data_IF_464605823636
#
_entry.id   IF_464605823636
#
_cell.length_a   1.000
_cell.length_b   1.000
_cell.length_c   1.000
_cell.angle_alpha   90.00
_cell.angle_beta   90.00
_cell.angle_gamma   90.00
#
_symmetry.space_group_name_H-M   'P 1'
#
loop_
_entity.id
_entity.type
_entity.pdbx_description
1 polymer ?
#
# COMPACT_ATOMS: atom_id res chain seq x y z
N UNK A 1 -13.94 59.92 16.17
CA UNK A 1 -12.69 58.99 15.51
C UNK A 1 -11.19 59.52 15.56
N UNK A 2 -10.85 59.73 16.19
CA UNK A 2 -9.54 60.53 15.89
C UNK A 2 -8.25 59.22 16.22
N UNK A 3 -8.37 58.54 16.67
CA UNK A 3 -7.55 57.19 16.96
C UNK A 3 -7.09 56.27 15.17
N UNK A 4 -8.13 56.64 14.31
CA UNK A 4 -8.19 55.81 13.25
C UNK A 4 -6.81 56.78 12.45
N UNK A 5 -6.64 57.62 12.64
CA UNK A 5 -5.30 58.90 11.71
C UNK A 5 -4.51 58.79 12.35
N UNK A 6 -3.81 58.17 13.91
CA UNK A 6 -2.84 57.45 13.90
C UNK A 6 -2.14 56.33 13.99
N UNK A 7 -3.28 55.50 13.41
CA UNK A 7 -2.71 54.10 12.73
C UNK A 7 -2.48 53.92 11.46
N UNK A 8 -2.98 55.04 10.90
CA UNK A 8 -2.29 54.85 9.49
C UNK A 8 -1.00 55.02 8.82
N UNK A 9 0.19 55.38 9.39
CA UNK A 9 1.79 55.17 9.31
C UNK A 9 2.00 53.48 9.89
N UNK A 10 1.76 53.09 10.32
CA UNK A 10 1.74 51.46 10.98
C UNK A 10 0.38 50.38 10.05
N UNK A 11 -0.19 51.07 8.80
CA UNK A 11 -0.89 49.91 8.30
C UNK A 11 -0.61 48.61 7.93
N UNK A 12 0.86 48.79 7.23
CA UNK A 12 2.04 47.46 6.77
C UNK A 12 2.30 46.92 8.22
N UNK A 13 2.47 47.54 9.56
CA UNK A 13 2.55 46.62 10.62
C UNK A 13 1.64 45.66 10.62
N UNK A 14 0.48 46.39 10.85
CA UNK A 14 -1.05 45.95 11.11
C UNK A 14 -1.32 44.64 9.97
N UNK A 15 -0.78 44.78 8.46
CA UNK A 15 -1.32 43.44 7.57
C UNK A 15 -0.08 42.16 8.13
N UNK A 16 1.21 42.48 8.56
CA UNK A 16 1.73 41.43 8.89
C UNK A 16 1.40 40.66 9.55
N UNK A 17 0.69 42.04 11.06
CA UNK A 17 0.63 40.93 12.02
C UNK A 17 -0.76 40.19 12.12
N UNK A 18 -1.30 40.75 11.16
CA UNK A 18 -2.51 39.88 11.05
C UNK A 18 -2.38 38.60 10.01
N UNK A 19 -1.32 38.92 9.16
CA UNK A 19 -1.10 37.28 8.31
C UNK A 19 -0.25 36.91 9.37
N UNK A 20 0.42 36.98 9.97
CA UNK A 20 1.24 36.54 10.82
C UNK A 20 0.17 35.41 12.16
N UNK A 21 -0.71 36.14 12.56
CA UNK A 21 -2.26 35.64 13.76
C UNK A 21 -2.75 34.52 12.60
N UNK A 22 -3.21 34.70 11.84
CA UNK A 22 -3.35 33.88 10.62
C UNK A 22 -2.84 32.55 10.42
N UNK A 23 -1.41 32.82 10.17
CA UNK A 23 -0.65 31.44 9.92
C UNK A 23 -0.45 30.90 11.24
N UNK A 24 -0.70 31.77 12.33
CA UNK A 24 -0.45 30.88 13.67
C UNK A 24 -1.96 30.11 14.25
N UNK A 25 -2.81 31.13 13.73
CA UNK A 25 -4.36 30.02 14.04
C UNK A 25 -4.55 28.37 13.04
N UNK A 26 -3.81 28.42 11.51
CA UNK A 26 -3.92 27.55 11.04
C UNK A 26 -3.46 26.77 11.54
N UNK A 27 -1.49 27.19 11.64
CA UNK A 27 -0.58 26.33 12.30
C UNK A 27 -1.25 25.32 13.85
N UNK A 28 -1.75 26.00 14.91
CA UNK A 28 -2.44 25.47 15.80
C UNK A 28 -3.61 24.75 15.72
N UNK A 29 -4.47 24.56 14.79
CA UNK A 29 -5.32 24.32 14.32
C UNK A 29 -4.80 22.83 14.01
N UNK A 30 -3.87 22.84 12.87
CA UNK A 30 -3.62 21.40 12.43
C UNK A 30 -2.30 20.64 13.20
N UNK A 31 -1.87 21.70 14.12
CA UNK A 31 -1.23 20.37 15.51
C UNK A 31 -2.03 19.01 15.72
N UNK A 32 -3.54 19.31 16.37
CA UNK A 32 -4.17 18.22 16.83
C UNK A 32 -4.08 16.66 15.87
N UNK A 33 -4.15 17.16 14.31
CA UNK A 33 -4.13 16.20 13.39
C UNK A 33 -2.80 15.33 13.36
N UNK A 34 -1.76 16.41 13.22
CA UNK A 34 -0.37 15.93 12.96
C UNK A 34 -0.13 15.24 14.26
N UNK A 35 -0.64 15.25 15.39
CA UNK A 35 -0.61 14.44 16.88
C UNK A 35 -1.09 12.99 16.57
N UNK A 36 -2.43 13.05 16.08
CA UNK A 36 -3.37 11.82 15.79
C UNK A 36 -2.26 11.31 14.55
N UNK A 37 -2.12 11.37 13.55
CA UNK A 37 -1.37 10.69 12.63
C UNK A 37 -0.23 10.39 12.92
N UNK A 38 0.89 10.76 13.78
CA UNK A 38 1.66 10.39 14.42
C UNK A 38 1.91 9.03 15.23
N UNK A 39 0.43 9.77 15.81
CA UNK A 39 -0.03 8.21 17.05
C UNK A 39 -0.53 7.08 16.22
N UNK A 40 -1.70 7.83 15.58
CA UNK A 40 -2.35 6.16 14.91
C UNK A 40 -1.27 5.59 13.71
N UNK A 41 -0.64 6.21 13.29
CA UNK A 41 -0.01 5.90 11.81
C UNK A 41 1.39 5.54 12.28
N UNK A 42 2.20 6.27 13.13
CA UNK A 42 3.62 6.35 13.02
C UNK A 42 3.76 5.12 14.34
N UNK A 43 2.77 5.06 15.47
CA UNK A 43 3.05 4.07 16.45
C UNK A 43 2.00 3.15 16.57
N UNK A 44 0.69 2.98 16.14
CA UNK A 44 -0.11 2.03 16.26
C UNK A 44 0.01 1.03 14.97
N UNK A 45 0.54 1.90 13.58
CA UNK A 45 0.54 1.25 12.15
C UNK A 45 1.63 0.97 12.05
N UNK A 46 2.93 1.20 12.96
CA UNK A 46 4.07 0.67 12.47
C UNK A 46 4.88 1.38 11.59
N UNK A 47 4.02 2.77 10.90
CA UNK A 47 4.34 3.75 10.08
C UNK A 47 4.00 3.47 8.82
N UNK A 48 3.07 2.38 8.41
CA UNK A 48 2.25 2.15 7.50
C UNK A 48 0.60 2.77 7.39
N UNK A 49 0.41 3.94 6.64
CA UNK A 49 -0.46 4.88 6.14
C UNK A 49 -1.45 3.79 5.74
N UNK A 50 -1.18 3.14 4.62
CA UNK A 50 -1.92 2.30 4.20
C UNK A 50 -1.73 0.64 4.10
N UNK A 51 -2.43 -0.38 4.06
CA UNK A 51 -2.01 -1.68 3.96
C UNK A 51 -2.00 -2.06 2.51
N UNK A 52 -2.67 -1.27 1.61
CA UNK A 52 -2.41 -1.52 -0.04
C UNK A 52 -0.85 -1.42 -0.44
N UNK A 53 0.24 -1.69 -0.78
CA UNK A 53 1.31 -1.88 -1.14
C UNK A 53 1.34 -0.69 -2.24
N UNK A 54 1.92 0.05 -1.90
CA UNK A 54 2.46 1.32 -3.12
C UNK A 54 3.25 0.52 -4.37
N UNK A 55 3.99 -0.66 -4.17
CA UNK A 55 5.05 -1.06 -4.79
C UNK A 55 5.09 -2.67 -4.59
N UNK A 56 4.71 -3.45 -5.50
CA UNK A 56 4.27 -4.85 -5.55
C UNK A 56 5.39 -5.55 -6.34
N UNK A 57 6.39 -6.38 -6.34
CA UNK A 57 7.09 -6.98 -7.00
C UNK A 57 6.60 -8.30 -7.58
N UNK A 58 6.42 -8.35 -8.97
CA UNK A 58 6.08 -9.07 -10.35
C UNK A 58 5.47 -10.64 -9.20
N UNK A 59 6.90 -11.22 -8.82
CA UNK A 59 6.83 -12.46 -8.24
C UNK A 59 5.67 -12.23 -7.36
N UNK A 60 5.68 -11.69 -6.10
CA UNK A 60 4.67 -11.39 -5.59
C UNK A 60 2.91 -11.14 -5.78
N UNK A 61 3.05 -10.36 -6.69
CA UNK A 61 1.75 -10.12 -7.21
C UNK A 61 1.33 -11.27 -8.11
N UNK A 62 2.01 -12.08 -8.61
CA UNK A 62 1.87 -13.56 -9.03
C UNK A 62 1.11 -14.60 -7.58
N UNK A 63 2.25 -14.61 -6.60
CA UNK A 63 1.55 -15.59 -5.40
C UNK A 63 -0.08 -14.75 -5.33
N UNK A 64 -0.24 -13.76 -4.80
CA UNK A 64 -1.27 -13.06 -4.64
C UNK A 64 -2.57 -13.53 -5.88
N UNK A 65 -2.30 -13.16 -6.74
CA UNK A 65 -3.46 -13.46 -7.82
C UNK A 65 -3.89 -14.95 -7.98
N UNK A 66 -3.28 -15.59 -7.27
CA UNK A 66 -3.55 -17.54 -6.89
C UNK A 66 -4.70 -17.59 -5.56
N UNK A 67 -5.05 -16.52 -4.83
CA UNK A 67 -6.02 -16.10 -4.12
C UNK A 67 -7.00 -15.30 -4.26
N UNK A 68 -6.82 -14.47 -5.44
CA UNK A 68 -7.85 -13.97 -5.94
C UNK A 68 -8.90 -13.88 -6.72
N UNK A 69 -10.13 -13.47 -6.27
CA UNK A 69 -10.78 -14.17 -7.83
C UNK A 69 -10.47 -12.92 -9.52
N UNK A 70 -11.02 -13.75 -10.20
CA UNK A 70 -10.73 -13.07 -11.46
C UNK A 70 -11.29 -11.71 -12.01
N UNK A 71 -12.25 -11.58 -11.14
CA UNK A 71 -12.77 -9.79 -11.10
C UNK A 71 -12.05 -9.14 -10.80
N UNK A 72 -11.68 -9.26 -9.26
CA UNK A 72 -10.28 -8.51 -8.54
C UNK A 72 -9.27 -8.60 -9.14
N UNK A 73 -8.93 -9.42 -9.86
CA UNK A 73 -7.52 -9.53 -10.36
C UNK A 73 -7.25 -8.09 -10.96
N UNK A 74 -8.67 -8.20 -12.15
CA UNK A 74 -8.93 -7.23 -13.09
C UNK A 74 -8.55 -5.49 -12.56
N UNK A 75 -9.29 -5.52 -10.98
CA UNK A 75 -9.22 -4.15 -10.68
C UNK A 75 -8.16 -3.77 -10.22
N UNK A 76 -7.07 -4.91 -10.06
CA UNK A 76 -5.17 -4.84 -9.36
C UNK A 76 -5.12 -4.24 -10.51
N UNK A 77 -5.05 -4.88 -11.58
CA UNK A 77 -4.20 -4.88 -13.02
C UNK A 77 -4.38 -3.37 -13.48
N UNK A 78 -6.34 -2.98 -13.64
CA UNK A 78 -6.36 -1.58 -13.89
C UNK A 78 -5.54 -0.10 -12.86
N UNK A 79 -5.47 -1.08 -11.60
CA UNK A 79 -5.03 0.00 -10.98
C UNK A 79 -3.20 0.06 -10.48
N UNK A 80 -2.53 -0.92 -10.92
CA UNK A 80 -1.91 -1.04 -10.90
C UNK A 80 -0.44 -0.98 -12.38
N UNK A 81 1.00 0.17 -12.28
CA UNK A 81 1.17 0.01 -13.57
C UNK A 81 2.47 -0.66 -13.42
N UNK A 82 2.55 -1.64 -14.85
CA UNK A 82 3.91 -1.95 -14.92
C UNK A 82 5.09 -1.20 -14.89
N UNK A 83 6.08 -1.14 -14.23
CA UNK A 83 7.48 -1.03 -13.85
C UNK A 83 8.78 -1.19 -14.59
N UNK A 84 8.89 -1.39 -15.56
CA UNK A 84 10.06 -2.80 -16.56
C UNK A 84 10.85 -1.57 -17.19
N UNK A 85 11.91 -1.68 -17.66
CA UNK A 85 13.04 -1.59 -18.48
C UNK A 85 12.23 -1.72 -20.24
N UNK A 86 11.25 -2.42 -20.56
CA UNK A 86 10.36 -2.24 -21.56
C UNK A 86 9.91 -1.07 -21.69
N UNK A 87 9.06 -0.66 -20.95
CA UNK A 87 7.97 0.12 -20.58
C UNK A 87 8.75 1.78 -20.34
N UNK A 88 9.43 2.26 -19.72
CA UNK A 88 9.99 3.08 -19.11
C UNK A 88 11.02 3.47 -20.31
N UNK A 89 11.48 5.37 -20.30
CA UNK A 89 12.41 5.62 -21.27
C UNK A 89 14.08 5.33 -19.96
N UNK A 90 14.79 4.82 -20.76
CA UNK A 90 16.33 5.17 -19.96
C UNK A 90 16.36 6.13 -19.22
N UNK A 91 16.37 7.18 -18.70
CA UNK A 91 16.11 8.10 -18.00
C UNK A 91 15.09 7.68 -16.45
N UNK A 92 13.95 7.72 -16.73
CA UNK A 92 13.30 7.25 -15.63
C UNK A 92 13.32 5.90 -14.76
N UNK A 93 13.48 4.95 -16.43
CA UNK A 93 13.89 3.75 -15.54
C UNK A 93 15.19 4.10 -14.34
N UNK A 94 16.18 4.71 -14.37
CA UNK A 94 17.46 4.61 -13.77
C UNK A 94 16.77 5.57 -12.61
N UNK A 95 16.07 6.17 -12.55
CA UNK A 95 15.58 7.31 -11.33
C UNK A 95 14.59 5.94 -10.78
N UNK A 96 13.87 4.92 -11.20
CA UNK A 96 13.23 3.87 -10.31
C UNK A 96 14.39 3.02 -10.16
N UNK A 97 15.51 2.93 -10.35
CA UNK A 97 16.05 1.75 -10.01
C UNK A 97 16.97 2.37 -8.68
N UNK A 98 17.44 3.71 -9.13
CA UNK A 98 17.77 4.49 -8.09
C UNK A 98 16.82 4.37 -6.33
N UNK A 99 15.55 4.36 -6.61
CA UNK A 99 14.90 4.41 -5.30
C UNK A 99 13.79 3.10 -5.20
N UNK A 100 14.08 2.10 -6.10
CA UNK A 100 14.05 0.55 -6.06
C UNK A 100 14.58 -0.30 -6.71
N UNK A 101 16.04 -0.49 -5.73
CA UNK A 101 17.43 -1.32 -6.63
C UNK A 101 16.84 -2.84 -7.20
N UNK A 102 15.60 -3.53 -6.42
CA UNK A 102 14.96 -5.03 -6.69
C UNK A 102 14.31 -5.07 -8.55
N UNK A 103 14.37 -3.69 -8.88
CA UNK A 103 14.02 -3.50 -10.16
C UNK A 103 14.86 -4.16 -11.20
N UNK A 104 16.46 -4.39 -10.67
CA UNK A 104 16.91 -5.31 -11.71
C UNK A 104 17.15 -6.60 -11.77
N UNK A 105 16.18 -6.86 -10.46
CA UNK A 105 16.11 -8.37 -10.72
C UNK A 105 14.81 -8.40 -11.05
N UNK A 106 13.58 -7.97 -10.75
CA UNK A 106 12.66 -8.79 -11.48
C UNK A 106 11.59 -6.87 -11.44
N UNK A 107 10.47 -7.03 -12.91
CA UNK A 107 9.75 -6.03 -12.73
C UNK A 107 8.83 -6.27 -11.32
N UNK A 108 8.23 -4.67 -11.69
CA UNK A 108 7.39 -4.08 -10.49
C UNK A 108 6.51 -3.58 -10.61
N UNK A 109 4.90 -3.78 -10.02
CA UNK A 109 4.51 -3.26 -9.93
C UNK A 109 3.53 -1.82 -8.88
N UNK A 110 3.56 -0.73 -9.55
CA UNK A 110 2.96 0.84 -8.75
C UNK A 110 1.91 0.97 -9.15
N UNK A 111 1.30 1.29 -8.01
CA UNK A 111 -0.05 1.70 -7.49
C UNK A 111 -0.33 2.95 -8.08
N UNK A 112 -1.19 3.09 -9.19
CA UNK A 112 -1.59 4.41 -10.09
C UNK A 112 -3.15 4.90 -9.47
N UNK A 113 -3.28 4.71 -8.39
CA UNK A 113 -4.29 5.43 -7.86
C UNK A 113 -3.88 6.14 -6.45
N UNK A 114 -4.63 7.72 -6.57
CA UNK A 114 -4.59 8.09 -4.93
C UNK A 114 -6.47 8.58 -4.62
N UNK A 115 -6.82 7.44 -5.17
CA UNK A 115 -8.65 7.89 -5.34
C UNK A 115 -9.01 6.74 -3.71
N UNK A 116 -8.81 7.30 -2.65
CA UNK A 116 -9.46 7.00 -1.36
C UNK A 116 -10.41 5.63 -1.53
N UNK A 117 -11.47 5.94 -2.25
CA UNK A 117 -12.29 4.55 -2.44
C UNK A 117 -12.39 3.52 -3.26
N UNK A 118 -10.73 3.64 -3.97
CA UNK A 118 -10.50 2.48 -4.86
C UNK A 118 -9.12 1.66 -3.59
N UNK A 119 -8.78 2.46 -3.13
CA UNK A 119 -7.69 1.82 -2.53
C UNK A 119 -8.07 1.16 -1.06
N UNK A 120 -9.42 2.24 -1.02
CA UNK A 120 -10.52 1.07 0.56
C UNK A 120 -10.33 -0.11 -0.51
N UNK A 121 -11.22 -0.54 -1.89
CA UNK A 121 -11.29 -1.60 -2.15
C UNK A 121 -10.68 -2.57 -2.56
N UNK A 122 -9.55 -2.15 -3.08
CA UNK A 122 -8.01 -2.29 -3.44
C UNK A 122 -7.40 -3.85 -1.92
N UNK A 123 -7.66 -2.92 -0.74
CA UNK A 123 -7.18 -3.57 0.78
C UNK A 123 -8.49 -4.20 0.78
N UNK A 124 -9.49 -4.10 0.66
CA UNK A 124 -10.70 -5.23 0.90
C UNK A 124 -10.15 -6.69 0.49
N UNK A 125 -9.68 -6.43 -0.70
CA UNK A 125 -9.10 -7.62 -1.96
C UNK A 125 -7.74 -7.96 -1.59
N UNK A 126 -6.75 -7.22 -1.62
CA UNK A 126 -5.92 -8.17 -1.39
C UNK A 126 -5.00 -8.50 0.36
N UNK A 127 -6.20 -8.10 1.50
CA UNK A 127 -5.88 -8.03 2.84
C UNK A 127 -5.69 -9.58 2.95
N UNK A 128 -6.86 -10.91 2.68
CA UNK A 128 -6.83 -11.65 2.78
C UNK A 128 -5.90 -12.76 2.26
N UNK A 129 -5.35 -12.30 1.06
CA UNK A 129 -4.42 -12.53 -0.21
C UNK A 129 -2.99 -12.88 0.58
N UNK A 130 -2.81 -11.45 1.07
CA UNK A 130 -1.48 -11.22 1.99
C UNK A 130 -1.32 -12.28 3.10
N UNK A 131 -2.33 -11.86 3.99
CA UNK A 131 -2.25 -12.73 5.06
C UNK A 131 -1.79 -14.27 4.50
N UNK A 132 -2.09 -14.59 3.37
CA UNK A 132 -2.42 -15.95 3.58
C UNK A 132 -1.04 -16.45 2.84
N UNK A 133 -0.30 -15.29 1.75
CA UNK A 133 0.93 -15.92 1.65
C UNK A 133 2.15 -15.19 2.29
N UNK A 134 1.98 -14.44 3.13
CA UNK A 134 2.79 -14.16 4.51
C UNK A 134 3.04 -15.48 5.30
N UNK A 135 1.83 -16.10 5.55
CA UNK A 135 1.56 -17.24 6.28
C UNK A 135 2.47 -18.44 5.50
N UNK A 136 2.24 -18.93 4.35
CA UNK A 136 3.18 -19.73 3.81
C UNK A 136 4.35 -19.43 3.44
N UNK A 137 4.79 -17.97 3.13
CA UNK A 137 5.94 -18.12 3.23
C UNK A 137 7.08 -17.38 4.34
N UNK A 138 6.37 -17.03 5.14
CA UNK A 138 7.07 -16.81 6.69
C UNK A 138 7.04 -18.94 7.74
N UNK A 139 6.62 -19.69 7.10
CA UNK A 139 6.49 -21.11 7.59
C UNK A 139 5.70 -20.76 8.70
N UNK A 140 4.74 -20.20 8.79
CA UNK A 140 3.67 -20.34 9.86
C UNK A 140 2.53 -20.75 9.66
N UNK A 141 2.48 -21.82 8.52
CA UNK A 141 1.34 -22.44 8.20
C UNK A 141 0.43 -23.11 9.06
N UNK A 142 1.03 -23.55 10.46
CA UNK A 142 0.38 -24.44 11.02
C UNK A 142 -0.67 -23.93 12.21
N UNK A 143 -0.54 -22.25 11.84
CA UNK A 143 -1.37 -21.95 12.27
C UNK A 143 -2.73 -21.33 11.48
N UNK A 144 -2.56 -21.72 9.78
CA UNK A 144 -3.35 -21.98 9.35
C UNK A 144 -4.42 -23.16 8.81
N UNK A 145 -5.64 -23.23 9.95
CA UNK A 145 -6.02 -24.80 9.30
C UNK A 145 -6.00 -24.93 8.15
N UNK A 146 -5.10 -25.45 7.09
CA UNK A 146 -5.58 -26.21 6.19
C UNK A 146 -5.67 -28.03 5.83
N UNK A 147 -6.31 -28.02 6.99
CA UNK A 147 -6.55 -29.54 7.44
C UNK A 147 -8.03 -29.77 7.72
N UNK A 148 -9.16 -28.60 7.32
CA UNK A 148 -10.14 -29.14 6.68
C UNK A 148 -10.73 -29.92 5.75
N UNK A 149 -9.38 -29.64 4.84
CA UNK A 149 -9.35 -30.99 3.87
C UNK A 149 -9.16 -32.08 4.06
N UNK A 150 -10.20 -33.59 3.82
CA UNK A 150 -8.95 -34.47 3.72
C UNK A 150 -8.49 -34.81 3.08
N UNK A 151 -7.68 -34.04 2.94
CA UNK A 151 -5.82 -34.27 2.22
C UNK A 151 -5.15 -33.63 2.79
N UNK A 152 -4.36 -34.91 3.77
CA UNK A 152 -3.06 -34.63 4.47
C UNK A 152 -1.92 -34.70 3.16
N UNK A 153 -1.86 -33.67 2.91
CA UNK A 153 -1.19 -32.62 1.55
C UNK A 153 0.82 -32.97 2.16
N UNK A 154 1.11 -34.40 2.23
CA UNK A 154 2.49 -34.63 2.81
C UNK A 154 3.20 -33.91 1.54
N UNK A 155 3.60 -32.48 1.86
CA UNK A 155 4.62 -31.92 0.73
C UNK A 155 5.78 -32.44 0.94
N UNK A 156 6.75 -32.86 0.24
CA UNK A 156 8.23 -32.91 0.59
C UNK A 156 8.60 -31.48 0.66
N UNK A 157 9.37 -31.97 1.68
CA UNK A 157 10.14 -30.98 2.61
C UNK A 157 10.81 -30.00 1.75
N UNK A 158 10.94 -29.90 0.63
CA UNK A 158 11.63 -28.79 -0.59
C UNK A 158 11.09 -28.58 -1.72
N UNK A 159 10.07 -28.88 -1.93
CA UNK A 159 8.77 -27.86 -3.08
C UNK A 159 8.45 -26.76 -2.50
N UNK A 160 8.56 -25.75 -3.21
CA UNK A 160 7.78 -24.47 -3.24
C UNK A 160 6.23 -24.67 -3.52
N UNK A 161 5.40 -24.75 -2.59
CA UNK A 161 4.41 -24.37 -2.79
C UNK A 161 3.56 -24.14 -3.47
N UNK A 162 3.91 -22.33 -3.72
CA UNK A 162 3.47 -21.26 -4.70
C UNK A 162 3.39 -22.21 -6.21
N UNK A 163 4.45 -23.14 -6.44
CA UNK A 163 4.21 -24.08 -7.90
C UNK A 163 3.52 -25.01 -7.93
N UNK A 164 3.29 -25.95 -6.85
CA UNK A 164 2.06 -26.62 -6.86
C UNK A 164 0.80 -26.06 -6.61
N UNK A 165 0.77 -24.87 -6.11
CA UNK A 165 -0.67 -23.97 -6.13
C UNK A 165 -0.95 -23.69 -7.14
N UNK A 166 0.04 -23.04 -7.99
CA UNK A 166 0.04 -22.68 -9.61
C UNK A 166 -0.78 -23.73 -10.53
N UNK A 167 -1.02 -25.18 -10.22
CA UNK A 167 -1.12 -26.31 -10.49
C UNK A 167 -2.26 -26.87 -10.62
N UNK A 168 -3.24 -26.55 -9.28
CA UNK A 168 -4.28 -26.51 -9.35
C UNK A 168 -5.53 -25.71 -9.63
N UNK A 169 -7.04 -26.14 -9.69
CA UNK A 169 -7.64 -25.60 -10.24
C UNK A 169 -7.97 -24.31 -9.06
N UNK A 170 -8.36 -23.23 -9.47
CA UNK A 170 -9.09 -22.14 -8.54
C UNK A 170 -9.92 -22.74 -7.63
N UNK A 171 -10.98 -23.47 -8.14
CA UNK A 171 -11.95 -23.78 -7.51
C UNK A 171 -11.46 -24.62 -6.08
N UNK A 172 -10.30 -25.25 -6.33
CA UNK A 172 -9.93 -26.20 -4.92
C UNK A 172 -9.02 -25.31 -4.29
N UNK A 173 -8.27 -24.49 -4.68
CA UNK A 173 -7.47 -23.48 -3.77
C UNK A 173 -8.67 -22.58 -3.08
N UNK A 174 -9.75 -22.03 -3.62
CA UNK A 174 -10.90 -21.41 -2.68
C UNK A 174 -11.50 -22.33 -1.84
N UNK A 175 -11.85 -23.84 -2.34
CA UNK A 175 -12.43 -25.30 -0.92
C UNK A 175 -11.33 -24.76 0.32
N UNK A 176 -9.74 -24.86 0.19
CA UNK A 176 -8.73 -24.69 1.07
C UNK A 176 -8.83 -23.48 2.16
N UNK A 177 -9.38 -22.46 1.42
CA UNK A 177 -9.89 -21.31 2.37
C UNK A 177 -10.50 -21.01 3.04
N UNK A 178 -11.84 -21.58 2.75
CA UNK A 178 -13.05 -21.70 3.48
C UNK A 178 -12.80 -22.07 5.23
#
# INVERSE_FOLDING_TARGET
>A
MKLIKYLKPFIGSIIVIIALLFIQAISELSLPDYMSNIVNVGIQQGGIENSVPKIIRKSEKEKLSLFIEENDNKKIEDNYKLISKDNLSLNEYNDYLKKYPLLEQEDLYELNTNNKEVIEDLRGILAKPELIVYGITSGKMEEFNFNNSNSQMNLPENIDIFTVLKNLPKDQINEMLK
#
